data_IF_740188732522
#
_entry.id   IF_740188732522
#
_cell.length_a   1.000
_cell.length_b   1.000
_cell.length_c   1.000
_cell.angle_alpha   90.00
_cell.angle_beta   90.00
_cell.angle_gamma   90.00
#
_symmetry.space_group_name_H-M   'P 1'
#
loop_
_entity.id
_entity.type
_entity.pdbx_description
1 polymer ?
#
# COMPACT_ATOMS: atom_id res chain seq x y z
N UNK A 1 -18.25 38.22 18.81
CA UNK A 1 -19.96 37.80 18.64
C UNK A 1 -20.19 36.31 18.95
N UNK A 2 -21.28 36.28 20.29
CA UNK A 2 -21.39 34.82 20.67
C UNK A 2 -22.65 34.14 20.23
N UNK A 3 -22.23 33.15 20.17
CA UNK A 3 -23.63 32.26 19.63
C UNK A 3 -24.77 32.26 20.28
N UNK A 4 -25.86 32.62 20.31
CA UNK A 4 -27.46 32.47 21.48
C UNK A 4 -28.11 31.13 21.25
N UNK A 5 -28.10 30.53 21.91
CA UNK A 5 -28.75 28.86 22.18
C UNK A 5 -29.67 28.61 21.20
N UNK A 6 -30.71 29.65 20.85
CA UNK A 6 -32.03 29.77 20.21
C UNK A 6 -31.56 29.80 19.21
N UNK A 7 -30.62 29.81 18.28
CA UNK A 7 -29.95 30.35 16.89
C UNK A 7 -29.38 28.94 16.75
N UNK A 8 -28.92 27.75 17.60
CA UNK A 8 -28.79 26.56 17.43
C UNK A 8 -29.46 25.41 17.09
N UNK A 9 -29.63 24.39 15.65
CA UNK A 9 -29.97 23.34 15.37
C UNK A 9 -29.23 22.13 15.74
N UNK A 10 -29.76 21.07 15.63
CA UNK A 10 -29.28 19.92 16.03
C UNK A 10 -28.98 18.94 14.43
N UNK A 11 -27.57 18.95 14.40
CA UNK A 11 -27.27 18.41 13.19
C UNK A 11 -26.06 16.85 13.16
N UNK A 12 -25.96 16.34 12.13
CA UNK A 12 -25.45 15.21 12.20
C UNK A 12 -24.29 15.63 11.13
N UNK A 13 -23.09 15.40 11.69
CA UNK A 13 -21.83 15.42 10.69
C UNK A 13 -21.14 13.42 10.50
N UNK A 14 -21.09 13.25 9.05
CA UNK A 14 -21.11 12.15 8.27
C UNK A 14 -19.95 12.59 7.95
N UNK A 15 -18.54 11.69 7.89
CA UNK A 15 -17.32 11.35 7.79
C UNK A 15 -17.44 10.56 6.26
N UNK A 16 -16.34 11.36 5.58
CA UNK A 16 -15.66 10.37 4.32
C UNK A 16 -15.36 8.61 4.67
N UNK A 17 -15.21 8.33 6.16
CA UNK A 17 -14.56 7.04 6.38
C UNK A 17 -16.08 6.50 6.56
N UNK A 18 -17.26 7.50 6.65
CA UNK A 18 -18.60 6.60 7.14
C UNK A 18 -18.91 6.55 8.64
N UNK A 19 -18.09 7.23 9.40
CA UNK A 19 -17.80 7.34 10.98
C UNK A 19 -19.40 8.55 11.11
N UNK A 20 -19.81 8.53 11.93
CA UNK A 20 -21.07 9.86 12.18
C UNK A 20 -20.90 9.73 13.53
N UNK A 21 -21.20 11.45 13.79
CA UNK A 21 -21.24 12.06 15.14
C UNK A 21 -23.00 12.54 14.79
N UNK A 22 -23.42 12.55 15.69
CA UNK A 22 -24.86 12.83 15.95
C UNK A 22 -25.13 14.13 16.97
N UNK A 23 -26.15 14.71 17.00
CA UNK A 23 -26.19 15.75 17.96
C UNK A 23 -25.11 17.12 18.40
N UNK A 24 -25.17 17.20 17.13
CA UNK A 24 -23.92 18.33 16.79
C UNK A 24 -24.63 20.13 16.70
N UNK A 25 -24.65 20.51 17.58
CA UNK A 25 -25.08 21.95 17.74
C UNK A 25 -24.38 22.89 17.40
N UNK A 26 -25.38 23.92 16.07
CA UNK A 26 -24.62 24.69 15.11
C UNK A 26 -25.65 25.59 14.59
N UNK A 27 -24.97 26.73 14.50
CA UNK A 27 -26.04 27.93 13.59
C UNK A 27 -25.71 27.54 12.32
N UNK A 28 -26.67 27.11 11.65
CA UNK A 28 -27.01 26.56 10.08
C UNK A 28 -27.18 27.64 9.23
N UNK A 29 -26.60 28.32 8.56
CA UNK A 29 -27.18 29.62 7.49
C UNK A 29 -26.93 29.24 6.57
N UNK A 30 -27.91 28.33 5.75
CA UNK A 30 -28.08 27.70 4.58
C UNK A 30 -28.67 28.95 3.46
N UNK A 31 -28.55 29.83 3.84
CA UNK A 31 -28.80 31.21 2.91
C UNK A 31 -27.66 31.56 2.45
N UNK A 32 -26.41 31.68 3.08
CA UNK A 32 -25.14 32.32 3.01
C UNK A 32 -23.98 31.24 2.74
N UNK A 33 -24.49 30.39 3.10
CA UNK A 33 -23.59 28.96 3.08
C UNK A 33 -22.50 28.91 4.10
N UNK A 34 -23.08 29.37 5.36
CA UNK A 34 -21.79 29.06 6.49
C UNK A 34 -22.31 28.46 7.60
N UNK A 35 -21.75 27.49 8.02
CA UNK A 35 -22.31 27.06 9.47
C UNK A 35 -21.28 27.72 10.08
N UNK A 36 -21.25 27.91 11.84
CA UNK A 36 -20.34 28.29 12.94
C UNK A 36 -21.59 27.33 14.52
N UNK A 37 -19.59 26.95 15.09
CA UNK A 37 -20.01 26.30 15.98
C UNK A 37 -19.16 26.51 17.16
N UNK A 38 -19.45 26.16 18.03
CA UNK A 38 -18.31 25.97 18.98
C UNK A 38 -17.93 24.45 19.89
N UNK A 39 -18.69 23.14 18.88
CA UNK A 39 -18.21 21.79 18.94
C UNK A 39 -16.62 21.43 18.84
N UNK A 40 -16.05 22.12 19.44
CA UNK A 40 -14.56 21.98 18.89
C UNK A 40 -13.71 20.55 19.42
N UNK A 41 -14.45 19.74 20.30
CA UNK A 41 -14.69 18.16 20.35
C UNK A 41 -14.45 17.27 19.34
N UNK A 42 -15.47 17.81 18.50
CA UNK A 42 -15.60 17.19 17.11
C UNK A 42 -14.55 17.57 16.12
N UNK A 43 -14.01 16.86 15.44
CA UNK A 43 -12.79 16.64 14.67
C UNK A 43 -13.60 16.92 13.02
N UNK A 44 -13.97 18.19 12.70
CA UNK A 44 -14.62 18.77 11.37
C UNK A 44 -13.47 18.81 10.22
N UNK A 45 -13.73 17.81 9.35
CA UNK A 45 -12.34 18.00 7.97
C UNK A 45 -13.46 18.52 6.70
N UNK A 46 -12.47 19.17 5.61
CA UNK A 46 -13.52 19.81 4.28
C UNK A 46 -13.22 17.94 3.33
N UNK A 47 -14.55 18.41 2.96
CA UNK A 47 -15.26 17.17 2.48
C UNK A 47 -15.70 16.13 3.17
N UNK A 48 -15.62 16.38 4.70
CA UNK A 48 -17.13 16.34 5.60
C UNK A 48 -18.79 16.66 5.13
N UNK A 49 -19.56 16.25 5.36
CA UNK A 49 -20.86 15.90 5.10
C UNK A 49 -21.41 16.56 6.45
N UNK A 50 -22.76 17.84 6.52
CA UNK A 50 -23.20 18.19 7.56
C UNK A 50 -24.97 17.47 7.17
N UNK A 51 -25.47 16.76 7.75
CA UNK A 51 -26.94 16.05 7.49
C UNK A 51 -27.60 16.81 8.41
N UNK A 52 -29.34 17.60 8.16
CA UNK A 52 -29.95 17.97 9.34
C UNK A 52 -31.10 17.27 8.43
N UNK A 53 -31.86 16.88 9.32
CA UNK A 53 -33.40 16.51 9.15
C UNK A 53 -34.71 17.51 9.79
N UNK A 54 -35.17 18.30 9.00
CA UNK A 54 -36.12 19.23 9.00
C UNK A 54 -37.09 18.76 9.92
N UNK A 55 -38.09 19.30 10.29
CA UNK A 55 -39.46 19.15 10.81
C UNK A 55 -40.36 18.36 9.74
N UNK A 56 -40.41 18.83 8.71
CA UNK A 56 -41.00 18.07 7.55
C UNK A 56 -40.53 16.78 7.34
N UNK A 57 -39.95 16.64 7.97
CA UNK A 57 -38.69 15.30 7.22
C UNK A 57 -38.09 14.81 6.03
N UNK A 58 -37.88 16.35 5.72
CA UNK A 58 -36.86 16.30 4.32
C UNK A 58 -35.60 16.78 5.49
N UNK A 59 -34.93 15.80 4.84
CA UNK A 59 -33.08 15.85 5.32
C UNK A 59 -32.35 16.59 3.97
N UNK A 60 -31.94 17.66 4.16
CA UNK A 60 -30.80 18.54 4.07
C UNK A 60 -29.16 17.84 3.97
N UNK A 61 -28.67 17.93 3.42
CA UNK A 61 -27.43 17.57 3.13
C UNK A 61 -26.48 18.68 2.35
N UNK A 62 -25.17 18.82 3.28
CA UNK A 62 -24.12 19.94 2.59
C UNK A 62 -23.08 19.13 2.65
N UNK A 63 -22.46 20.19 2.12
CA UNK A 63 -20.30 19.34 2.22
C UNK A 63 -19.99 20.62 2.46
N UNK A 64 -18.84 20.47 3.55
CA UNK A 64 -18.04 21.58 4.09
C UNK A 64 -16.72 21.58 3.12
N UNK A 65 -16.40 22.97 2.92
CA UNK A 65 -15.45 23.58 1.26
C UNK A 65 -14.50 23.84 2.16
N UNK A 66 -14.73 24.43 3.65
CA UNK A 66 -13.69 25.71 4.35
C UNK A 66 -13.50 25.45 5.54
N UNK A 67 -12.85 25.08 6.52
CA UNK A 67 -12.85 25.49 7.81
C UNK A 67 -12.41 26.83 7.88
N UNK A 68 -12.68 27.51 9.03
CA UNK A 68 -11.81 28.80 9.82
C UNK A 68 -11.98 28.77 11.32
N UNK A 69 -10.77 28.28 11.85
CA UNK A 69 -11.01 28.58 13.13
C UNK A 69 -10.77 29.99 13.65
N UNK A 70 -11.70 30.21 14.80
CA UNK A 70 -11.10 31.04 15.88
C UNK A 70 -11.23 30.95 17.06
N UNK A 71 -10.42 31.72 18.04
CA UNK A 71 -10.55 31.51 19.40
C UNK A 71 -11.44 30.86 20.06
N UNK A 72 -13.05 31.06 19.82
CA UNK A 72 -14.05 31.09 20.31
C UNK A 72 -15.63 30.22 19.26
N UNK A 73 -15.37 29.87 18.04
CA UNK A 73 -15.77 29.16 16.83
C UNK A 73 -15.01 28.83 15.84
N UNK A 74 -15.54 27.81 15.68
CA UNK A 74 -15.31 27.16 14.20
C UNK A 74 -16.20 27.93 13.51
N UNK A 75 -15.71 28.32 12.39
CA UNK A 75 -16.62 28.90 11.04
C UNK A 75 -16.61 28.19 9.44
N UNK A 76 -17.37 27.56 9.18
CA UNK A 76 -16.86 26.75 8.01
C UNK A 76 -18.28 27.07 6.93
N UNK A 77 -17.35 27.52 5.60
CA UNK A 77 -18.40 27.42 4.12
C UNK A 77 -18.83 26.17 3.85
N UNK A 78 -19.97 26.02 3.36
CA UNK A 78 -21.02 25.33 3.34
C UNK A 78 -21.29 25.01 2.36
N UNK A 79 -21.49 24.00 1.14
CA UNK A 79 -22.70 24.12 -0.11
C UNK A 79 -23.86 22.85 0.37
N UNK A 80 -24.98 23.28 -0.34
CA UNK A 80 -25.68 22.20 -0.26
C UNK A 80 -25.47 21.48 -1.21
N UNK A 81 -25.63 19.92 -0.91
CA UNK A 81 -25.15 19.01 -2.22
C UNK A 81 -25.92 18.59 -3.39
N UNK A 82 -27.34 19.41 -3.34
CA UNK A 82 -28.72 19.63 -4.42
C UNK A 82 -28.29 20.09 -5.77
N UNK A 83 -27.60 21.61 -5.02
CA UNK A 83 -27.17 22.62 -5.85
C UNK A 83 -25.75 22.51 -6.11
N UNK A 84 -24.97 21.58 -5.72
CA UNK A 84 -23.53 21.24 -5.88
C UNK A 84 -24.08 20.23 -7.66
N UNK A 85 -24.28 19.83 -7.28
CA UNK A 85 -25.37 18.39 -8.47
C UNK A 85 -25.71 19.04 -9.52
N UNK A 86 -26.53 19.93 -9.49
CA UNK A 86 -27.19 21.38 -10.67
C UNK A 86 -26.25 21.64 -10.83
N UNK A 87 -25.44 22.81 -10.35
CA UNK A 87 -24.68 23.61 -10.87
C UNK A 87 -23.04 22.74 -11.71
N UNK A 88 -22.85 21.32 -11.65
CA UNK A 88 -21.70 20.82 -12.43
C UNK A 88 -22.62 19.92 -13.15
N UNK A 89 -23.35 19.97 -13.23
CA UNK A 89 -24.34 18.65 -14.39
C UNK A 89 -24.00 17.66 -14.38
N UNK A 90 -23.79 16.94 -12.93
CA UNK A 90 -23.82 15.74 -13.22
C UNK A 90 -25.20 15.23 -12.08
N UNK A 91 -25.77 14.31 -12.67
CA UNK A 91 -26.87 13.50 -12.21
C UNK A 91 -25.91 12.97 -10.88
N UNK A 92 -27.34 13.07 -9.74
CA UNK A 92 -26.87 12.73 -8.76
C UNK A 92 -26.70 11.09 -8.78
N UNK A 93 -25.64 10.22 -8.90
CA UNK A 93 -25.49 8.81 -8.70
C UNK A 93 -26.15 8.51 -7.19
N UNK A 94 -27.43 7.73 -7.65
CA UNK A 94 -28.00 7.44 -6.25
C UNK A 94 -27.07 6.52 -5.40
N UNK A 95 -27.01 6.48 -4.16
CA UNK A 95 -26.34 6.52 -3.15
C UNK A 95 -25.73 4.63 -3.13
N UNK A 96 -26.30 4.06 -4.32
CA UNK A 96 -26.43 2.50 -4.74
C UNK A 96 -24.98 1.91 -5.16
N UNK A 97 -24.13 3.11 -5.33
CA UNK A 97 -22.88 2.83 -6.17
C UNK A 97 -21.84 3.21 -5.20
N UNK A 98 -22.20 2.55 -3.87
CA UNK A 98 -20.87 2.42 -2.80
C UNK A 98 -20.06 1.52 -3.28
N UNK A 99 -18.92 1.60 -4.11
CA UNK A 99 -17.78 0.62 -5.00
C UNK A 99 -17.61 -0.81 -3.16
N UNK A 100 -19.09 -1.73 -3.21
CA UNK A 100 -19.18 -2.19 -2.46
C UNK A 100 -17.85 -3.59 -2.88
N UNK A 101 -17.64 -3.86 -3.68
CA UNK A 101 -17.04 -5.09 -4.64
C UNK A 101 -15.59 -4.83 -5.20
N UNK A 102 -14.61 -4.35 -4.50
CA UNK A 102 -13.09 -4.88 -5.40
C UNK A 102 -12.65 -6.15 -5.63
N UNK A 103 -12.41 -6.59 -6.94
CA UNK A 103 -12.46 -8.18 -7.06
C UNK A 103 -11.10 -8.07 -7.86
N UNK A 104 -10.43 -8.55 -6.82
CA UNK A 104 -8.73 -8.92 -7.47
C UNK A 104 -8.73 -10.58 -7.80
N UNK A 105 -8.29 -10.43 -9.36
CA UNK A 105 -8.33 -11.85 -9.85
C UNK A 105 -6.86 -12.39 -9.80
N UNK A 106 -6.10 -13.52 -9.30
CA UNK A 106 -4.91 -13.74 -9.50
C UNK A 106 -5.06 -15.60 -10.12
N UNK A 107 -4.40 -15.47 -11.75
CA UNK A 107 -4.67 -16.36 -12.06
C UNK A 107 -3.28 -17.39 -12.55
N UNK A 108 -2.43 -16.88 -11.28
CA UNK A 108 -1.10 -17.87 -11.32
C UNK A 108 -0.39 -17.82 -10.09
N UNK A 109 0.73 -18.28 -9.76
CA UNK A 109 1.70 -18.67 -8.40
C UNK A 109 2.09 -16.87 -8.21
N UNK A 110 1.20 -16.29 -6.94
CA UNK A 110 1.10 -14.82 -6.18
C UNK A 110 1.87 -14.91 -5.00
N UNK A 111 3.14 -14.52 -5.26
CA UNK A 111 4.28 -14.48 -3.97
C UNK A 111 4.16 -12.88 -3.54
N UNK A 112 4.24 -12.62 -2.07
CA UNK A 112 4.80 -11.18 -1.75
C UNK A 112 3.40 -10.22 -1.85
N UNK A 113 1.88 -10.51 -2.32
CA UNK A 113 1.10 -9.77 -2.62
C UNK A 113 0.75 -8.96 -1.69
N UNK A 114 0.42 -7.87 -1.47
CA UNK A 114 0.04 -6.73 -0.72
C UNK A 114 -0.85 -6.17 -1.32
N UNK A 115 -2.01 -5.68 -0.25
CA UNK A 115 -3.37 -5.00 -1.17
C UNK A 115 -3.95 -4.28 -0.27
N UNK A 116 -3.74 -3.38 -0.30
CA UNK A 116 -4.54 -2.19 1.02
C UNK A 116 -5.10 -1.07 0.09
N UNK A 117 -7.10 -0.84 0.90
CA UNK A 117 -7.63 0.04 0.16
C UNK A 117 -8.19 0.77 1.80
N UNK A 118 -8.16 2.02 1.30
CA UNK A 118 -9.17 3.25 2.41
C UNK A 118 -8.01 3.56 3.18
N UNK A 119 -7.23 3.72 3.34
CA UNK A 119 -5.81 3.97 4.51
C UNK A 119 -5.23 5.08 4.13
N UNK A 120 -5.48 5.75 5.59
CA UNK A 120 -4.93 7.09 5.96
C UNK A 120 -3.48 6.74 6.84
N UNK A 121 -2.67 7.98 6.71
CA UNK A 121 -1.25 7.56 7.72
C UNK A 121 -0.60 6.25 7.49
N UNK A 122 -0.44 5.34 7.11
CA UNK A 122 -0.41 3.74 6.89
C UNK A 122 1.05 3.78 6.64
N UNK A 123 2.10 3.30 6.77
CA UNK A 123 3.08 2.42 6.87
C UNK A 123 3.20 0.51 6.51
N UNK A 124 3.08 0.55 5.55
CA UNK A 124 3.32 -1.04 5.47
C UNK A 124 5.05 -1.44 5.07
N UNK A 125 5.20 -2.28 5.32
CA UNK A 125 6.37 -2.97 5.47
C UNK A 125 5.98 -4.47 5.68
N UNK A 126 6.70 -5.66 4.08
CA UNK A 126 7.16 -6.47 3.65
C UNK A 126 8.36 -7.10 4.10
N UNK A 127 8.19 -7.98 5.03
CA UNK A 127 9.59 -9.18 5.02
C UNK A 127 9.12 -10.40 4.72
N UNK A 128 9.67 -11.05 3.37
CA UNK A 128 9.50 -11.95 2.53
C UNK A 128 10.59 -12.99 2.95
N UNK A 129 10.38 -13.62 4.10
CA UNK A 129 11.27 -14.86 4.55
C UNK A 129 10.86 -15.83 3.94
N UNK A 130 11.92 -15.96 3.17
CA UNK A 130 11.56 -16.85 1.96
C UNK A 130 12.85 -17.61 3.05
N UNK A 131 12.46 -18.54 3.31
CA UNK A 131 13.53 -20.04 4.41
C UNK A 131 14.55 -19.75 3.48
N UNK A 132 15.62 -19.67 3.66
CA UNK A 132 17.31 -20.04 3.24
C UNK A 132 17.53 -21.25 3.35
N UNK A 133 17.32 -22.24 2.36
CA UNK A 133 17.36 -23.50 2.56
C UNK A 133 19.24 -23.58 2.70
N UNK A 134 19.58 -23.87 3.82
CA UNK A 134 21.29 -24.08 3.50
C UNK A 134 21.63 -25.48 2.36
N UNK A 135 20.54 -26.45 3.50
CA UNK A 135 20.99 -27.83 2.64
C UNK A 135 20.62 -27.85 1.14
N UNK A 136 19.73 -27.14 0.70
CA UNK A 136 19.39 -27.51 -0.52
C UNK A 136 20.47 -26.53 -1.44
N UNK A 137 21.09 -25.50 -0.95
CA UNK A 137 22.34 -24.42 -1.33
C UNK A 137 23.67 -25.38 -1.20
N UNK A 138 23.61 -26.06 -0.12
CA UNK A 138 24.84 -26.94 -0.33
C UNK A 138 24.75 -28.32 -1.17
N UNK A 139 23.57 -29.10 -1.46
CA UNK A 139 23.39 -29.83 -2.37
C UNK A 139 23.58 -29.53 -3.77
N UNK A 140 23.26 -28.36 -4.30
CA UNK A 140 23.76 -27.61 -5.54
C UNK A 140 25.18 -27.52 -5.86
N UNK A 141 26.22 -26.72 -4.68
CA UNK A 141 27.23 -26.77 -4.37
C UNK A 141 28.01 -27.78 -4.80
N UNK A 142 27.42 -28.56 -4.09
CA UNK A 142 28.08 -30.21 -4.51
C UNK A 142 27.86 -30.89 -5.64
N UNK A 143 26.86 -30.72 -6.12
CA UNK A 143 26.85 -31.16 -7.58
C UNK A 143 27.47 -30.60 -8.35
N UNK A 144 27.69 -28.82 -8.33
CA UNK A 144 28.46 -28.43 -9.57
C UNK A 144 29.91 -29.09 -9.03
N UNK A 145 30.30 -28.66 -8.12
CA UNK A 145 31.70 -29.28 -7.88
C UNK A 145 32.32 -30.87 -8.50
N UNK A 146 31.09 -31.67 -8.98
CA UNK A 146 31.58 -32.65 -9.68
C UNK A 146 31.71 -32.88 -11.28
N UNK A 147 31.51 -31.24 -11.32
CA UNK A 147 31.57 -31.24 -12.77
C UNK A 147 33.25 -30.21 -12.51
N UNK A 148 33.96 -30.58 -11.59
CA UNK A 148 34.90 -29.07 -11.88
C UNK A 148 35.82 -29.52 -12.58
N UNK A 149 36.28 -30.96 -13.13
CA UNK A 149 37.23 -31.41 -13.85
C UNK A 149 36.88 -30.83 -15.61
N UNK A 150 35.24 -30.71 -15.95
CA UNK A 150 35.57 -30.25 -17.50
C UNK A 150 35.45 -28.13 -16.87
N UNK A 151 35.29 -27.69 -15.96
CA UNK A 151 36.00 -26.39 -16.09
C UNK A 151 36.37 -25.56 -16.68
N UNK A 152 37.94 -26.38 -16.69
CA UNK A 152 38.64 -25.36 -17.57
C UNK A 152 38.32 -25.27 -19.16
N UNK A 153 37.72 -26.33 -19.75
CA UNK A 153 37.63 -26.45 -21.32
C UNK A 153 36.57 -25.68 -20.89
N UNK A 154 35.27 -25.60 -20.24
CA UNK A 154 34.22 -25.03 -20.72
C UNK A 154 34.27 -23.18 -20.22
N UNK A 155 34.76 -22.91 -18.99
CA UNK A 155 34.90 -21.86 -18.64
C UNK A 155 36.67 -21.00 -18.69
N UNK A 156 37.26 -21.66 -19.73
CA UNK A 156 38.40 -20.73 -20.01
C UNK A 156 39.01 -19.91 -19.21
N UNK A 157 39.07 -18.79 -19.33
CA UNK A 157 39.95 -17.34 -18.23
C UNK A 157 38.93 -17.44 -17.00
N UNK A 158 37.87 -17.48 -17.09
CA UNK A 158 37.04 -17.25 -16.14
C UNK A 158 36.85 -18.35 -15.12
N UNK A 159 37.44 -19.89 -15.16
CA UNK A 159 37.95 -20.51 -14.32
C UNK A 159 37.90 -20.60 -13.05
N UNK A 160 39.12 -19.53 -12.34
CA UNK A 160 39.72 -19.43 -11.77
C UNK A 160 38.88 -18.39 -10.93
N UNK A 161 38.40 -17.55 -11.10
CA UNK A 161 36.40 -16.59 -10.57
C UNK A 161 35.37 -17.73 -10.05
N UNK A 162 35.63 -18.90 -11.30
CA UNK A 162 34.07 -19.32 -10.43
C UNK A 162 34.55 -20.51 -9.28
N UNK A 163 35.81 -20.64 -9.35
CA UNK A 163 36.13 -21.89 -8.23
C UNK A 163 36.26 -21.05 -7.18
N UNK A 164 36.89 -20.28 -7.01
CA UNK A 164 37.17 -18.62 -5.70
C UNK A 164 35.93 -18.76 -5.16
N UNK A 165 34.51 -18.22 -6.15
CA UNK A 165 33.36 -18.16 -5.58
C UNK A 165 32.86 -19.26 -4.87
N UNK A 166 32.57 -20.79 -5.80
CA UNK A 166 32.44 -22.12 -5.27
C UNK A 166 33.10 -22.01 -3.56
N UNK A 167 34.43 -22.03 -3.38
CA UNK A 167 35.25 -22.20 -2.35
C UNK A 167 34.33 -21.12 -1.29
N UNK A 168 34.09 -20.11 -1.26
CA UNK A 168 33.48 -18.87 -0.80
C UNK A 168 32.54 -19.00 -0.04
N UNK A 169 31.43 -19.82 -1.27
CA UNK A 169 29.90 -19.82 -0.57
C UNK A 169 30.10 -21.22 0.41
N UNK A 170 31.18 -22.12 0.08
CA UNK A 170 31.37 -23.62 1.29
C UNK A 170 31.70 -23.19 2.18
N UNK A 171 32.63 -22.35 2.54
CA UNK A 171 33.24 -21.33 3.89
C UNK A 171 32.01 -20.61 4.80
N UNK A 172 30.76 -19.88 3.70
CA UNK A 172 29.81 -19.33 3.80
C UNK A 172 28.80 -19.81 4.57
N UNK A 173 28.49 -21.64 3.84
CA UNK A 173 27.66 -22.03 4.18
C UNK A 173 28.41 -23.20 5.47
N UNK A 174 29.31 -23.52 5.96
CA UNK A 174 29.55 -24.16 6.98
C UNK A 174 29.39 -23.31 8.01
N UNK A 175 29.82 -21.99 8.14
CA UNK A 175 29.46 -20.86 9.14
C UNK A 175 28.20 -20.46 9.56
N UNK A 176 27.30 -21.01 8.79
CA UNK A 176 26.19 -20.54 8.54
C UNK A 176 25.58 -18.75 8.72
N UNK A 177 26.40 -18.32 7.93
CA UNK A 177 26.72 -16.69 7.44
C UNK A 177 25.23 -16.20 6.78
N UNK A 178 25.18 -14.93 6.59
CA UNK A 178 24.38 -14.11 6.27
C UNK A 178 23.68 -14.74 4.80
N UNK A 179 22.38 -14.94 4.54
CA UNK A 179 21.79 -15.73 2.93
C UNK A 179 21.96 -14.84 2.05
N UNK A 180 22.07 -13.84 2.41
CA UNK A 180 22.08 -12.68 0.90
C UNK A 180 23.69 -12.74 0.37
N UNK A 181 24.81 -12.76 1.27
CA UNK A 181 25.86 -12.92 1.01
C UNK A 181 26.05 -13.84 -0.22
N UNK A 182 25.57 -15.07 0.50
CA UNK A 182 25.47 -16.44 -0.42
C UNK A 182 24.72 -16.47 -1.70
N UNK A 183 23.47 -15.49 -1.70
CA UNK A 183 22.53 -15.09 -2.59
C UNK A 183 23.29 -14.55 -3.94
N UNK A 184 24.39 -13.35 -3.41
CA UNK A 184 25.23 -12.74 -4.13
C UNK A 184 25.99 -13.19 -5.41
N UNK A 185 26.73 -14.17 -4.36
CA UNK A 185 28.06 -14.97 -4.97
C UNK A 185 27.26 -16.30 -6.01
N UNK A 186 26.11 -16.63 -5.35
CA UNK A 186 25.25 -17.70 -6.12
C UNK A 186 24.67 -16.67 -7.60
N UNK A 187 24.37 -15.32 -7.70
CA UNK A 187 23.99 -14.98 -8.03
C UNK A 187 25.16 -14.67 -9.96
N UNK A 188 26.50 -14.14 -8.81
CA UNK A 188 27.82 -13.78 -9.77
C UNK A 188 28.05 -15.51 -10.19
N UNK A 189 27.73 -16.52 -9.70
CA UNK A 189 28.09 -17.45 -10.65
C UNK A 189 27.60 -18.10 -12.07
N UNK A 190 26.29 -17.72 -11.89
CA UNK A 190 25.08 -17.46 -12.51
C UNK A 190 25.45 -16.60 -13.79
N UNK A 191 25.92 -15.33 -13.36
CA UNK A 191 26.28 -14.36 -14.60
C UNK A 191 27.62 -14.82 -15.60
N UNK A 192 28.37 -15.39 -14.98
CA UNK A 192 29.81 -16.19 -15.20
C UNK A 192 29.05 -17.02 -16.38
N UNK A 193 28.16 -18.00 -15.51
CA UNK A 193 27.79 -19.24 -16.43
C UNK A 193 27.01 -18.69 -17.59
N UNK A 194 26.12 -17.59 -17.51
CA UNK A 194 25.57 -16.92 -18.88
C UNK A 194 26.38 -16.47 -19.67
N UNK A 195 27.70 -15.96 -19.30
CA UNK A 195 29.05 -15.52 -20.23
C UNK A 195 30.08 -16.59 -20.95
N UNK A 196 29.22 -17.71 -20.41
CA UNK A 196 29.63 -18.61 -21.89
C UNK A 196 28.60 -19.42 -22.40
N UNK A 197 28.96 -18.51 -23.56
CA UNK A 197 28.08 -19.32 -24.59
C UNK A 197 28.36 -20.32 -25.15
N UNK A 198 27.12 -21.59 -25.30
CA UNK A 198 27.41 -23.17 -25.84
C UNK A 198 27.76 -23.91 -25.27
N UNK A 199 28.14 -23.65 -23.57
CA UNK A 199 28.13 -24.58 -22.57
C UNK A 199 27.22 -25.45 -22.31
N UNK A 200 27.13 -26.78 -22.18
CA UNK A 200 26.01 -27.51 -21.88
C UNK A 200 25.71 -27.41 -20.15
N UNK A 201 27.07 -27.62 -19.39
CA UNK A 201 27.80 -27.64 -18.07
C UNK A 201 27.20 -26.19 -17.60
N UNK A 202 27.40 -25.11 -18.25
CA UNK A 202 27.31 -23.63 -17.85
C UNK A 202 25.53 -23.66 -17.88
N UNK A 203 25.18 -24.08 -18.86
CA UNK A 203 23.79 -24.19 -18.95
C UNK A 203 23.17 -24.81 -17.73
N UNK A 204 23.39 -25.89 -17.47
CA UNK A 204 22.92 -26.62 -16.07
C UNK A 204 23.03 -26.10 -14.66
N UNK A 205 24.54 -25.28 -14.65
CA UNK A 205 24.62 -24.91 -13.64
C UNK A 205 23.45 -23.43 -13.57
N UNK A 206 23.22 -22.71 -14.12
CA UNK A 206 22.40 -21.17 -14.40
C UNK A 206 21.16 -22.04 -13.84
N UNK A 207 20.43 -23.37 -14.30
CA UNK A 207 19.18 -23.71 -14.52
C UNK A 207 19.29 -24.30 -12.67
N UNK A 208 20.33 -25.30 -12.07
CA UNK A 208 20.83 -25.39 -11.34
C UNK A 208 20.33 -24.31 -9.72
N UNK A 209 21.52 -23.39 -10.25
CA UNK A 209 21.36 -21.78 -9.19
C UNK A 209 19.81 -21.29 -9.24
N UNK A 210 19.15 -21.43 -10.55
CA UNK A 210 18.16 -20.47 -10.42
C UNK A 210 17.21 -21.20 -10.16
N UNK A 211 17.23 -22.69 -9.18
CA UNK A 211 15.92 -23.18 -8.83
C UNK A 211 16.19 -22.94 -7.48
N UNK A 212 17.26 -22.63 -6.70
CA UNK A 212 17.79 -22.42 -5.03
C UNK A 212 17.38 -20.73 -5.08
N UNK A 213 17.64 -19.63 -5.97
CA UNK A 213 17.69 -18.44 -5.51
C UNK A 213 16.27 -17.80 -5.97
#
# INVERSE_FOLDING_TARGET
>A
MRLLVRDLESVSLVKVNGKIYDDIRVNLQSSVNKLLTQAFDIPFEEGDFIERKLKNGINEKYIILKINFSENLINMDIEKVTDLARNRGETLMGEEKRIVNNTNNFYGEARGVQIQQGTNSSSQNQTIMQDFNYDKVKEVVGQIKKYDSMFDEEYGENVSELRNKIEEIEKLLQKRENPSKIKVLLTEIKNISLGVARSIIASGIVTAISSII
#
